data_IF_174424185357
#
_entry.id   IF_174424185357
#
_cell.length_a   1.000
_cell.length_b   1.000
_cell.length_c   1.000
_cell.angle_alpha   90.00
_cell.angle_beta   90.00
_cell.angle_gamma   90.00
#
_symmetry.space_group_name_H-M   'P 1'
#
loop_
_entity.id
_entity.type
_entity.pdbx_description
1 polymer ?
#
# COMPACT_ATOMS: atom_id res chain seq x y z
N UNK A 1 6.79 7.21 -19.97
CA UNK A 1 6.46 8.42 -19.65
C UNK A 1 5.42 8.45 -19.34
N UNK A 2 3.83 8.10 -20.10
CA UNK A 2 2.48 8.19 -19.97
C UNK A 2 2.38 7.52 -18.51
N UNK A 3 2.65 6.27 -17.89
CA UNK A 3 2.58 5.61 -16.56
C UNK A 3 3.27 6.43 -15.85
N UNK A 4 4.09 7.45 -15.73
CA UNK A 4 4.75 8.19 -14.79
C UNK A 4 5.54 6.80 -13.70
N UNK A 5 5.59 5.84 -15.07
CA UNK A 5 6.71 4.65 -14.11
C UNK A 5 8.21 4.46 -13.11
N UNK A 6 8.93 5.76 -13.06
CA UNK A 6 9.89 6.29 -11.75
C UNK A 6 9.43 6.69 -10.80
N UNK A 7 8.21 7.31 -11.13
CA UNK A 7 7.29 7.78 -9.46
C UNK A 7 7.37 6.32 -8.44
N UNK A 8 7.14 5.02 -9.31
CA UNK A 8 7.16 3.96 -7.94
C UNK A 8 8.42 3.13 -7.49
N UNK A 9 9.71 4.21 -7.74
CA UNK A 9 10.70 3.71 -7.36
C UNK A 9 11.04 4.36 -6.02
N UNK A 10 10.74 5.60 -6.11
CA UNK A 10 10.48 6.47 -4.39
C UNK A 10 9.06 5.62 -3.88
N UNK A 11 9.47 6.59 -3.06
CA UNK A 11 8.74 6.06 -1.36
C UNK A 11 7.50 7.28 -1.24
N UNK A 12 6.95 7.85 -2.39
CA UNK A 12 6.20 8.88 -2.27
C UNK A 12 4.76 8.95 -2.36
N UNK A 13 3.80 8.57 -1.20
CA UNK A 13 2.72 7.88 -1.62
C UNK A 13 1.62 8.50 -2.55
N UNK A 14 1.84 9.83 -3.62
CA UNK A 14 1.14 10.73 -4.20
C UNK A 14 1.15 9.02 -5.76
N UNK A 15 2.81 8.69 -5.47
CA UNK A 15 2.71 7.53 -7.01
C UNK A 15 1.29 6.52 -7.12
N UNK A 16 1.16 6.31 -5.99
CA UNK A 16 -0.45 5.17 -5.54
C UNK A 16 -1.30 5.64 -6.44
N UNK A 17 -1.72 7.29 -5.78
CA UNK A 17 -3.16 7.45 -6.34
C UNK A 17 -2.76 7.85 -7.84
N UNK A 18 -1.91 7.54 -8.46
CA UNK A 18 -1.79 7.63 -10.23
C UNK A 18 -2.84 6.83 -10.92
N UNK A 19 -3.24 5.52 -9.55
CA UNK A 19 -4.44 5.04 -10.61
C UNK A 19 -5.62 5.19 -9.70
N UNK A 20 -6.94 5.46 -9.76
CA UNK A 20 -7.78 6.04 -9.45
C UNK A 20 -8.41 5.42 -8.32
N UNK A 21 -8.05 4.13 -8.81
CA UNK A 21 -8.75 2.54 -7.80
C UNK A 21 -8.18 2.86 -6.67
N UNK A 22 -6.76 3.21 -6.41
CA UNK A 22 -6.15 3.69 -4.98
C UNK A 22 -6.97 4.82 -4.13
N UNK A 23 -7.51 5.70 -4.96
CA UNK A 23 -8.35 6.89 -3.92
C UNK A 23 -8.65 7.02 -2.61
N UNK A 24 -9.86 5.80 -2.83
CA UNK A 24 -10.19 5.28 -1.04
C UNK A 24 -9.15 4.60 -0.13
N UNK A 25 -7.98 4.03 -0.70
CA UNK A 25 -6.78 3.82 -0.06
C UNK A 25 -5.90 4.67 0.75
N UNK A 26 -5.69 5.74 -0.18
CA UNK A 26 -4.89 6.83 0.31
C UNK A 26 -5.64 7.86 1.03
N UNK A 27 -7.08 8.01 0.82
CA UNK A 27 -7.83 9.13 1.27
C UNK A 27 -8.00 8.55 2.89
N UNK A 28 -8.28 7.30 3.11
CA UNK A 28 -8.28 6.51 4.29
C UNK A 28 -7.10 6.05 5.09
N UNK A 29 -5.93 6.15 4.62
CA UNK A 29 -4.68 6.77 5.17
C UNK A 29 -4.16 7.54 5.55
N UNK A 30 -4.46 9.05 4.84
CA UNK A 30 -4.35 10.16 5.03
C UNK A 30 -5.17 10.87 6.02
N UNK A 31 -6.47 10.17 6.83
CA UNK A 31 -7.30 10.26 7.67
C UNK A 31 -6.75 9.34 8.82
N UNK A 32 -5.42 8.49 9.21
CA UNK A 32 -5.18 7.37 9.61
C UNK A 32 -3.95 8.15 10.71
N UNK A 33 -3.87 7.63 11.46
CA UNK A 33 -2.59 7.89 12.62
C UNK A 33 -1.56 7.97 12.18
N UNK A 34 -1.32 6.87 11.46
CA UNK A 34 0.22 6.66 10.48
C UNK A 34 0.52 7.57 9.38
N UNK A 35 -0.61 8.23 9.25
CA UNK A 35 -0.31 9.50 7.92
C UNK A 35 0.52 10.44 7.70
N UNK A 36 1.14 10.29 9.64
CA UNK A 36 2.29 11.29 9.79
C UNK A 36 3.29 10.85 9.75
N UNK A 37 3.77 10.04 9.91
CA UNK A 37 5.22 9.11 10.14
C UNK A 37 5.25 7.97 9.32
N UNK A 38 4.73 7.66 8.15
CA UNK A 38 4.72 6.55 7.62
C UNK A 38 4.32 6.54 5.90
N UNK A 39 4.69 6.17 5.31
CA UNK A 39 4.28 6.31 3.66
C UNK A 39 3.85 5.02 3.41
N UNK A 40 2.94 4.66 1.94
CA UNK A 40 2.41 3.21 1.81
C UNK A 40 3.68 2.38 1.85
N UNK A 41 4.71 2.38 1.28
CA UNK A 41 5.66 1.55 1.24
C UNK A 41 6.16 1.28 2.44
N UNK A 42 6.25 1.86 3.54
CA UNK A 42 6.54 1.29 4.92
C UNK A 42 6.28 0.38 5.70
N UNK A 43 4.62 0.22 5.22
CA UNK A 43 3.93 -0.86 5.58
C UNK A 43 3.96 -1.98 4.42
N UNK A 44 3.95 -1.49 3.21
CA UNK A 44 3.81 -2.74 1.96
C UNK A 44 4.75 -2.90 1.16
N UNK A 45 5.67 -2.57 1.72
CA UNK A 45 7.06 -3.24 1.02
C UNK A 45 8.44 -3.87 2.20
N UNK A 46 9.24 -4.66 1.85
CA UNK A 46 9.92 -5.15 2.67
C UNK A 46 10.99 -4.31 3.07
N UNK A 47 11.44 -4.16 4.32
CA UNK A 47 12.70 -3.15 4.52
C UNK A 47 14.34 -3.57 5.47
N UNK A 48 13.84 -5.18 4.63
CA UNK A 48 15.04 -5.88 5.38
C UNK A 48 16.52 -5.74 4.28
N UNK A 49 16.42 -6.00 3.44
CA UNK A 49 17.35 -5.39 2.38
C UNK A 49 16.65 -4.77 0.97
N UNK A 50 17.38 -4.11 0.56
CA UNK A 50 17.50 -3.41 -0.30
C UNK A 50 16.99 -4.17 -1.97
N UNK A 51 17.94 -5.21 -1.89
CA UNK A 51 17.52 -5.84 -3.18
C UNK A 51 16.04 -6.54 -2.53
N UNK A 52 15.93 -6.91 -1.87
CA UNK A 52 14.43 -7.65 -1.21
C UNK A 52 13.33 -6.30 -1.38
N UNK A 53 13.64 -5.46 -1.73
CA UNK A 53 12.79 -4.02 -1.89
C UNK A 53 12.08 -3.98 -3.08
N UNK A 54 13.48 -3.95 -3.87
CA UNK A 54 13.16 -3.38 -5.18
C UNK A 54 12.63 -4.58 -6.12
N UNK A 55 13.30 -5.93 -5.88
CA UNK A 55 12.38 -6.91 -6.11
C UNK A 55 10.89 -7.35 -6.33
N UNK A 56 10.77 -6.60 -4.86
CA UNK A 56 9.14 -6.50 -4.43
C UNK A 56 8.33 -5.75 -4.70
N UNK A 57 9.00 -4.61 -5.09
CA UNK A 57 8.39 -3.23 -5.55
C UNK A 57 8.60 -3.70 -7.27
N UNK A 58 9.25 -4.44 -8.06
CA UNK A 58 8.91 -4.78 -9.21
C UNK A 58 8.17 -5.64 -9.52
N UNK A 59 8.18 -6.55 -8.87
CA UNK A 59 7.03 -7.93 -9.11
C UNK A 59 5.64 -7.37 -8.61
N UNK A 60 5.37 -6.72 -7.28
CA UNK A 60 4.12 -6.16 -7.20
C UNK A 60 3.59 -4.99 -8.07
N UNK A 61 4.55 -4.31 -8.47
CA UNK A 61 4.10 -2.73 -9.14
C UNK A 61 3.61 -3.43 -11.48
N UNK A 62 4.59 -4.79 -11.62
CA UNK A 62 4.01 -4.81 -12.88
C UNK A 62 3.02 -6.11 -12.13
N UNK A 63 2.46 -6.42 -11.00
CA UNK A 63 1.02 -7.76 -11.34
C UNK A 63 0.13 -6.46 -11.19
N UNK A 64 0.09 -5.09 -10.66
CA UNK A 64 -0.92 -4.52 -10.33
C UNK A 64 -1.11 -3.73 -12.00
N UNK A 65 0.36 -3.36 -12.74
CA UNK A 65 -0.35 -2.93 -13.95
C UNK A 65 -0.65 -3.92 -14.68
N UNK A 66 -0.65 -5.17 -14.74
CA UNK A 66 -1.18 -6.21 -15.38
C UNK A 66 -3.00 -6.30 -15.05
N UNK A 67 -3.13 -6.39 -13.79
CA UNK A 67 -4.73 -6.42 -13.44
C UNK A 67 -5.10 -5.30 -13.60
N UNK A 68 -4.75 -4.09 -13.82
CA UNK A 68 -5.33 -2.83 -14.41
C UNK A 68 -5.48 -2.61 -15.66
N UNK A 69 -4.51 -3.52 -16.76
CA UNK A 69 -4.26 -3.02 -18.41
C UNK A 69 -5.79 -4.11 -18.44
N UNK A 70 -5.81 -5.78 -17.97
CA UNK A 70 -6.37 -6.62 -18.07
C UNK A 70 -7.64 -6.47 -17.51
N UNK A 71 -8.14 -5.18 -16.88
CA UNK A 71 -8.90 -5.19 -16.29
C UNK A 71 -9.49 -6.33 -15.32
N UNK A 72 -9.04 -6.44 -14.72
CA UNK A 72 -9.19 -8.09 -13.38
C UNK A 72 -9.01 -7.37 -11.90
N UNK A 73 -8.75 -5.91 -11.92
CA UNK A 73 -9.04 -5.28 -10.41
C UNK A 73 -10.70 -5.71 -9.97
N UNK A 74 -10.33 -5.86 -8.29
CA UNK A 74 -11.51 -6.37 -7.28
C UNK A 74 -12.30 -4.95 -7.38
N UNK A 75 -13.61 -4.70 -6.67
CA UNK A 75 -14.07 -3.85 -6.70
C UNK A 75 -13.94 -3.85 -5.12
N UNK A 76 -13.45 -4.33 -4.24
CA UNK A 76 -12.92 -4.25 -3.08
C UNK A 76 -11.35 -4.92 -3.33
N UNK A 77 -10.23 -4.68 -3.21
CA UNK A 77 -8.70 -4.80 -2.78
C UNK A 77 -8.34 -5.11 -1.96
N UNK A 78 -7.84 -6.17 -1.85
CA UNK A 78 -7.18 -6.91 -0.36
C UNK A 78 -5.83 -7.74 -0.98
N UNK A 79 -5.21 -7.44 0.07
CA UNK A 79 -3.62 -7.94 -0.18
C UNK A 79 -3.69 -9.21 -0.48
N UNK A 80 -2.95 -9.75 -1.30
CA UNK A 80 -2.35 -11.12 -1.46
C UNK A 80 -1.52 -11.78 -0.52
N UNK A 81 -1.36 -12.86 0.26
CA UNK A 81 -0.41 -13.40 0.73
C UNK A 81 0.66 -12.79 1.16
N UNK A 82 1.61 -13.03 0.15
CA UNK A 82 2.76 -12.20 0.37
C UNK A 82 3.22 -11.00 0.54
N UNK A 83 1.78 -10.08 0.08
CA UNK A 83 1.81 -8.91 0.71
C UNK A 83 1.67 -8.92 2.03
N UNK A 84 0.90 -9.59 2.37
CA UNK A 84 -0.10 -9.57 4.28
C UNK A 84 1.35 -10.09 4.92
N UNK A 85 2.21 -10.81 4.58
CA UNK A 85 3.01 -11.63 5.58
C UNK A 85 4.14 -10.27 5.27
N UNK A 86 4.39 -9.29 4.26
CA UNK A 86 4.85 -8.33 4.52
C UNK A 86 4.41 -7.04 5.14
N UNK A 87 3.57 -6.73 5.17
CA UNK A 87 2.55 -6.08 6.18
C UNK A 87 2.62 -6.54 7.54
N UNK A 88 2.83 -7.95 8.02
CA UNK A 88 3.14 -8.18 9.16
C UNK A 88 4.35 -7.66 9.46
N UNK A 89 5.31 -8.17 8.90
CA UNK A 89 6.41 -7.84 8.92
C UNK A 89 7.19 -6.53 9.83
N UNK A 90 6.83 -5.37 8.79
CA UNK A 90 6.65 -4.09 9.22
C UNK A 90 5.87 -3.87 10.42
N UNK A 91 4.69 -4.37 10.43
CA UNK A 91 3.52 -3.80 11.72
C UNK A 91 5.04 -4.44 12.88
N UNK A 92 5.35 -5.69 12.67
CA UNK A 92 6.19 -5.77 13.96
C UNK A 92 7.49 -5.13 14.00
N UNK A 93 8.38 -5.01 13.38
CA UNK A 93 9.47 -3.66 13.01
C UNK A 93 9.42 -2.45 13.76
N UNK A 94 8.05 -1.79 13.64
CA UNK A 94 7.72 -0.37 13.92
C UNK A 94 7.47 -0.60 15.33
N UNK A 95 6.40 -1.46 15.84
CA UNK A 95 6.18 -2.15 17.20
C UNK A 95 6.31 -2.85 18.23
N UNK A 96 7.53 -3.43 17.91
CA UNK A 96 8.27 -4.46 18.54
C UNK A 96 8.44 -3.99 19.69
N UNK A 97 9.13 -3.21 20.34
CA UNK A 97 8.79 -2.15 21.71
C UNK A 97 7.52 -2.82 22.49
N UNK A 98 6.05 -2.52 21.61
CA UNK A 98 5.09 -2.56 22.10
C UNK A 98 4.00 -3.99 22.26
N UNK A 99 4.54 -5.26 21.66
CA UNK A 99 4.21 -6.16 21.71
C UNK A 99 5.36 -7.43 21.85
N UNK A 100 6.59 -6.67 22.91
CA UNK A 100 7.43 -7.65 23.24
C UNK A 100 7.15 -9.41 23.64
N UNK A 101 6.05 -9.28 24.53
CA UNK A 101 5.27 -10.85 24.64
C UNK A 101 4.56 -11.32 23.27
N UNK A 102 4.04 -10.75 22.86
CA UNK A 102 3.35 -11.58 21.83
C UNK A 102 4.36 -11.62 20.68
N UNK A 103 5.53 -10.62 20.26
CA UNK A 103 6.37 -10.91 19.54
C UNK A 103 7.69 -12.40 20.01
N UNK A 104 7.89 -11.84 21.10
CA UNK A 104 8.89 -13.05 22.06
C UNK A 104 8.29 -14.35 22.08
N UNK A 105 7.07 -14.89 21.97
CA UNK A 105 6.48 -15.95 21.99
C UNK A 105 6.36 -16.43 20.32
N UNK A 106 7.06 -15.56 19.59
CA UNK A 106 7.47 -15.80 17.98
C UNK A 106 5.88 -16.46 17.51
N UNK A 107 4.87 -16.40 17.99
CA UNK A 107 3.58 -16.58 17.58
C UNK A 107 2.82 -15.43 16.83
N UNK A 108 3.90 -14.49 15.97
CA UNK A 108 3.37 -13.65 15.17
C UNK A 108 3.76 -13.78 14.48
N UNK A 109 3.53 -14.69 13.80
CA UNK A 109 4.15 -15.03 11.94
C UNK A 109 2.90 -14.95 11.12
N UNK A 110 2.89 -14.23 9.85
CA UNK A 110 2.15 -14.72 8.90
C UNK A 110 1.78 -16.21 8.28
N UNK A 111 2.36 -16.94 8.80
CA UNK A 111 2.81 -18.30 8.77
C UNK A 111 1.50 -18.95 10.08
N UNK A 112 1.89 -18.56 10.71
CA UNK A 112 0.81 -19.03 12.25
C UNK A 112 -1.03 -18.18 11.56
N UNK A 113 -0.65 -17.21 11.36
CA UNK A 113 -2.20 -17.10 11.04
C UNK A 113 -2.84 -17.83 9.67
N UNK A 114 -1.69 -18.04 8.83
CA UNK A 114 -2.34 -19.12 7.76
C UNK A 114 -2.88 -20.22 8.13
N UNK A 115 -2.26 -20.51 9.36
CA UNK A 115 -2.04 -22.41 9.80
C UNK A 115 -3.45 -21.94 11.34
N UNK A 116 -4.31 -21.20 11.25
CA UNK A 116 -5.41 -20.87 12.36
C UNK A 116 -4.72 -21.02 14.23
N UNK A 117 -3.13 -20.51 13.97
CA UNK A 117 -2.85 -20.46 15.35
C UNK A 117 -2.00 -19.70 15.96
N UNK A 118 -2.57 -18.27 15.07
CA UNK A 118 -2.33 -17.12 15.28
C UNK A 118 -3.27 -16.23 15.17
N UNK A 119 -2.82 -14.78 15.39
CA UNK A 119 -3.68 -13.74 14.83
C UNK A 119 -3.11 -12.34 13.65
N UNK A 120 -3.59 -12.27 13.25
CA UNK A 120 -3.02 -10.94 12.34
C UNK A 120 -3.16 -9.58 13.48
N UNK A 121 -2.21 -8.85 12.92
CA UNK A 121 -2.70 -7.08 14.31
C UNK A 121 -3.66 -6.97 13.36
N UNK A 122 -4.30 -6.90 12.10
CA UNK A 122 -5.53 -6.25 11.99
C UNK A 122 -6.38 -6.84 11.98
N UNK A 123 -6.62 -8.10 12.66
CA UNK A 123 -7.73 -9.17 13.29
C UNK A 123 -8.17 -8.42 14.21
N UNK A 124 -7.55 -7.26 15.44
CA UNK A 124 -7.68 -6.89 16.29
C UNK A 124 -7.85 -5.28 15.81
N UNK A 125 -7.07 -4.66 15.48
CA UNK A 125 -6.58 -3.47 15.00
C UNK A 125 -7.28 -3.02 13.91
N UNK A 126 -8.42 -3.63 13.16
CA UNK A 126 -9.42 -3.67 12.20
C UNK A 126 -9.48 -2.09 11.32
N UNK A 127 -9.04 -0.82 12.39
CA UNK A 127 -9.42 0.43 11.48
C UNK A 127 -7.93 0.82 11.23
N UNK A 128 -7.04 0.06 11.62
CA UNK A 128 -5.46 -0.04 11.18
C UNK A 128 -5.45 0.69 9.42
N UNK A 129 -4.72 1.45 9.48
CA UNK A 129 -3.98 2.26 7.77
C UNK A 129 -5.40 2.41 7.05
N UNK A 130 -6.54 1.72 7.00
CA UNK A 130 -7.09 1.74 5.60
C UNK A 130 -8.51 1.74 6.30
N UNK A 131 -9.24 1.43 7.63
CA UNK A 131 -10.30 1.59 7.86
C UNK A 131 -11.04 0.56 6.91
N UNK A 132 -12.25 0.27 7.04
CA UNK A 132 -13.18 -0.66 6.33
C UNK A 132 -13.71 -0.08 4.89
N UNK A 133 -13.40 0.98 4.78
CA UNK A 133 -13.63 1.74 3.08
C UNK A 133 -12.39 0.87 2.23
N UNK A 134 -13.35 0.66 1.31
CA UNK A 134 -12.58 -0.82 0.55
C UNK A 134 -12.65 -0.55 -1.31
N UNK A 135 -13.59 0.41 -1.72
CA UNK A 135 -14.64 1.03 -2.91
C UNK A 135 -14.10 2.01 -3.42
N UNK A 136 -14.48 2.61 -4.35
CA UNK A 136 -14.62 4.34 -4.96
C UNK A 136 -15.97 4.94 -4.11
N UNK A 137 -16.62 3.97 -4.31
CA UNK A 137 -18.28 3.93 -3.85
C UNK A 137 -18.45 4.90 -2.03
N UNK A 138 -17.21 4.38 -1.09
CA UNK A 138 -17.36 4.41 -0.14
C UNK A 138 -16.53 5.75 0.44
N UNK A 139 -15.67 6.88 -1.07
CA UNK A 139 -14.93 8.09 -0.55
C UNK A 139 -15.72 8.80 -1.83
N UNK A 140 -16.95 9.26 -1.85
CA UNK A 140 -16.84 9.81 -3.34
C UNK A 140 -16.77 10.76 -3.32
N UNK A 141 -16.83 12.18 -2.30
CA UNK A 141 -15.44 13.27 -1.76
C UNK A 141 -14.73 13.02 -1.38
N UNK A 142 -13.67 11.95 -1.91
CA UNK A 142 -12.32 11.60 -1.36
C UNK A 142 -11.22 13.08 -2.27
N UNK A 143 -10.33 13.70 -1.67
CA UNK A 143 -9.74 14.82 -2.36
C UNK A 143 -8.10 13.73 -1.70
N UNK A 144 -7.36 14.10 -3.27
CA UNK A 144 -6.11 13.29 -3.51
C UNK A 144 -5.42 13.95 -4.37
N UNK A 145 -3.97 13.97 -4.02
CA UNK A 145 -3.31 15.01 -4.84
C UNK A 145 -3.81 14.17 -6.19
N UNK A 146 -3.68 15.06 -7.28
CA UNK A 146 -4.03 15.00 -8.59
C UNK A 146 -2.27 14.12 -8.98
N UNK A 147 -2.64 13.43 -10.39
CA UNK A 147 -1.13 13.31 -11.07
C UNK A 147 -0.66 14.59 -11.70
N UNK A 148 0.20 15.02 -11.67
CA UNK A 148 1.11 16.07 -12.63
C UNK A 148 0.77 15.64 -14.32
N UNK A 149 0.36 16.02 -15.03
CA UNK A 149 0.41 16.34 -16.57
C UNK A 149 1.36 15.14 -17.08
N UNK A 150 0.86 14.11 -17.71
CA UNK A 150 2.33 13.22 -18.08
C UNK A 150 3.16 14.12 -19.68
N UNK A 151 1.90 15.38 -20.29
CA UNK A 151 2.33 15.84 -21.36
C UNK A 151 3.18 17.17 -20.64
N UNK A 152 4.33 16.88 -21.56
CA UNK A 152 5.44 18.09 -21.21
C UNK A 152 5.17 19.69 -20.84
N UNK A 153 5.73 20.50 -20.12
CA UNK A 153 5.00 21.96 -20.00
C UNK A 153 5.45 23.10 -21.31
N UNK A 154 6.23 22.05 -22.35
CA UNK A 154 6.69 23.25 -23.32
C UNK A 154 5.46 22.43 -24.27
N UNK A 155 4.75 21.55 -24.30
CA UNK A 155 3.91 20.26 -25.09
C UNK A 155 2.49 21.58 -24.97
N UNK A 156 2.09 21.75 -23.29
CA UNK A 156 0.64 22.29 -23.11
C UNK A 156 0.71 23.45 -23.56
N UNK A 157 1.99 24.33 -23.84
CA UNK A 157 1.91 25.42 -24.40
C UNK A 157 1.62 25.76 -25.51
N UNK A 158 1.92 24.99 -26.22
CA UNK A 158 1.81 24.31 -27.55
C UNK A 158 0.15 24.28 -27.99
N UNK A 159 -0.62 23.97 -27.34
CA UNK A 159 -2.04 23.27 -27.14
C UNK A 159 -2.75 24.23 -27.24
N UNK A 160 -2.80 25.68 -26.59
CA UNK A 160 -3.11 26.63 -25.97
C UNK A 160 -2.85 27.85 -27.02
#
# INVERSE_FOLDING_TARGET
>A
YLLRFHTYLGDDPSACVNCHIMTPYYATWMHGAHARNTTCNDCHVPHDNVFRKYYFKGKDGMNHVYKFVTRQERQAIRAIDESAEVIMENCVRCHATLNTELVNTGRITYMDVKCDAGKACWDCHRDVAHGKMNSLSSTPAAEVPLPESPVPAWLQKMVK
#
